data_IF_526459141712
#
_entry.id   IF_526459141712
#
_cell.length_a   1.000
_cell.length_b   1.000
_cell.length_c   1.000
_cell.angle_alpha   90.00
_cell.angle_beta   90.00
_cell.angle_gamma   90.00
#
_symmetry.space_group_name_H-M   'P 1'
#
loop_
_entity.id
_entity.type
_entity.pdbx_description
1 polymer ?
#
# COMPACT_ATOMS: atom_id res chain seq x y z
N UNK A 1 20.77 -9.92 30.90
CA UNK A 1 21.00 -9.34 30.00
C UNK A 1 20.47 -9.48 28.25
N UNK A 2 19.97 -8.55 28.12
CA UNK A 2 19.03 -8.83 26.43
C UNK A 2 20.31 -8.56 24.85
N UNK A 3 20.42 -9.64 24.36
CA UNK A 3 21.40 -9.86 23.76
C UNK A 3 21.86 -8.62 22.69
N UNK A 4 22.68 -8.11 22.51
CA UNK A 4 23.33 -7.45 21.31
C UNK A 4 23.07 -7.43 19.83
N UNK A 5 22.57 -8.59 19.91
CA UNK A 5 22.26 -9.51 18.17
C UNK A 5 21.01 -9.17 17.67
N UNK A 6 20.02 -8.44 18.20
CA UNK A 6 18.91 -7.89 17.75
C UNK A 6 18.59 -6.45 17.16
N UNK A 7 19.53 -5.45 18.12
CA UNK A 7 19.78 -4.38 17.53
C UNK A 7 20.62 -4.16 16.62
N UNK A 8 21.88 -4.93 16.11
CA UNK A 8 22.27 -5.12 14.68
C UNK A 8 22.08 -5.56 13.62
N UNK A 9 20.76 -5.79 13.78
CA UNK A 9 20.18 -6.39 12.56
C UNK A 9 18.52 -4.99 11.95
N UNK A 10 18.29 -4.57 13.19
CA UNK A 10 17.11 -3.37 12.64
C UNK A 10 18.12 -2.36 12.37
N UNK A 11 19.71 -1.94 12.91
CA UNK A 11 20.71 -1.22 12.92
C UNK A 11 21.15 -0.96 10.93
N UNK A 12 20.97 -2.36 10.43
CA UNK A 12 21.66 -2.44 9.23
C UNK A 12 20.35 -2.27 8.59
N UNK A 13 19.34 -2.87 8.72
CA UNK A 13 17.95 -2.57 7.57
C UNK A 13 17.50 -1.22 7.59
N UNK A 14 18.16 -0.81 8.21
CA UNK A 14 17.98 1.33 8.74
C UNK A 14 18.62 1.57 7.91
N UNK A 15 20.28 1.36 7.37
CA UNK A 15 21.24 1.80 6.61
C UNK A 15 20.60 1.93 4.87
N UNK A 16 19.94 0.58 4.91
CA UNK A 16 19.77 0.34 3.45
C UNK A 16 18.16 0.56 2.70
N UNK A 17 17.49 1.10 3.51
CA UNK A 17 16.37 1.31 3.04
C UNK A 17 16.00 2.52 2.10
N UNK A 18 15.02 1.98 0.91
CA UNK A 18 14.57 2.37 0.02
C UNK A 18 14.19 3.63 0.39
N UNK A 19 13.13 3.81 0.99
CA UNK A 19 12.03 4.42 1.40
C UNK A 19 12.16 4.75 3.09
N UNK A 20 12.44 6.10 3.69
CA UNK A 20 12.07 6.19 4.73
C UNK A 20 11.12 6.92 5.68
N UNK A 21 10.69 6.86 6.04
CA UNK A 21 9.50 7.85 7.09
C UNK A 21 10.08 7.93 8.26
N UNK A 22 10.47 9.22 8.70
CA UNK A 22 11.07 9.77 9.58
C UNK A 22 9.75 10.51 10.76
N UNK A 23 9.30 9.58 11.70
CA UNK A 23 8.50 10.86 12.64
C UNK A 23 7.29 11.83 12.26
N UNK A 24 6.84 10.78 11.55
CA UNK A 24 5.51 11.71 10.35
C UNK A 24 4.69 11.63 10.67
N UNK A 25 3.91 13.47 11.05
CA UNK A 25 2.53 13.51 11.67
C UNK A 25 1.82 14.50 10.45
N UNK A 26 0.44 13.60 10.10
CA UNK A 26 -0.36 14.80 9.16
C UNK A 26 -1.62 14.96 9.47
N UNK A 27 -2.06 15.42 8.94
CA UNK A 27 -3.60 15.37 8.77
C UNK A 27 -4.35 16.40 7.73
N UNK A 28 -5.21 16.17 7.03
CA UNK A 28 -6.00 17.29 5.77
C UNK A 28 -6.61 18.14 6.60
N UNK A 29 -6.78 18.49 7.61
CA UNK A 29 -7.07 19.64 8.64
C UNK A 29 -6.31 19.77 9.30
N UNK A 30 -5.60 20.97 10.18
CA UNK A 30 -5.07 21.03 11.46
C UNK A 30 -5.38 20.59 12.48
N UNK A 31 -7.02 20.86 12.75
CA UNK A 31 -7.88 20.64 13.86
C UNK A 31 -7.23 18.67 13.69
N UNK A 32 -7.15 17.59 13.01
CA UNK A 32 -7.33 16.95 13.30
C UNK A 32 -6.23 15.61 12.37
N UNK A 33 -5.32 15.18 13.31
CA UNK A 33 -4.00 14.40 12.54
C UNK A 33 -5.08 13.00 12.18
N UNK A 34 -4.42 12.38 11.01
CA UNK A 34 -4.54 11.11 10.54
C UNK A 34 -3.86 10.34 10.48
N UNK A 35 -2.30 10.62 10.82
CA UNK A 35 -0.96 9.88 11.18
C UNK A 35 -0.63 10.66 12.37
N UNK A 36 0.21 9.97 13.23
CA UNK A 36 0.63 10.30 14.48
C UNK A 36 2.01 10.00 14.44
N UNK A 37 3.16 10.43 14.59
CA UNK A 37 4.34 10.68 15.10
C UNK A 37 4.95 8.88 14.55
N UNK A 38 4.87 8.68 12.91
CA UNK A 38 4.65 7.32 12.60
C UNK A 38 6.40 7.03 12.04
N UNK A 39 6.94 6.00 11.99
CA UNK A 39 8.11 5.58 11.23
C UNK A 39 7.91 4.14 10.81
N UNK A 40 8.64 4.21 9.86
CA UNK A 40 8.83 3.16 8.81
C UNK A 40 10.08 2.97 7.69
N UNK A 41 9.97 2.05 7.76
CA UNK A 41 11.55 1.50 6.73
C UNK A 41 10.97 0.50 5.37
N UNK A 42 11.47 0.64 4.20
CA UNK A 42 11.58 -0.28 3.39
C UNK A 42 12.27 -0.36 2.46
N UNK A 43 13.14 -1.76 2.74
CA UNK A 43 14.12 -2.53 2.23
C UNK A 43 13.69 -2.62 1.08
N UNK A 44 15.17 -2.52 0.00
CA UNK A 44 15.17 -2.63 -1.42
C UNK A 44 14.33 -4.05 -1.84
N UNK A 45 14.03 -4.22 -2.77
CA UNK A 45 13.22 -5.23 -3.30
C UNK A 45 12.62 -6.53 -2.49
N UNK A 46 12.17 -5.71 -1.36
CA UNK A 46 10.97 -6.50 -0.28
C UNK A 46 9.70 -6.05 -1.07
N UNK A 47 8.59 -6.83 -0.57
CA UNK A 47 7.34 -6.50 -0.72
C UNK A 47 7.12 -5.94 0.94
N UNK A 48 6.73 -5.14 1.69
CA UNK A 48 6.36 -4.58 2.53
C UNK A 48 4.69 -4.55 2.30
N UNK A 49 4.30 -5.01 3.51
CA UNK A 49 2.79 -4.94 3.82
C UNK A 49 2.25 -3.79 4.70
N UNK A 50 1.48 -2.86 4.45
CA UNK A 50 1.43 -1.97 5.59
C UNK A 50 -0.84 -2.28 5.41
N UNK A 51 -0.74 -3.04 6.89
CA UNK A 51 -2.25 -3.40 7.41
C UNK A 51 -2.68 -2.67 8.82
N UNK A 52 -4.01 -3.16 8.59
CA UNK A 52 -4.89 -2.07 9.39
C UNK A 52 -5.89 -1.77 9.14
N UNK A 53 -7.25 -1.44 10.18
CA UNK A 53 -8.43 -1.12 9.64
C UNK A 53 -8.84 0.12 8.73
N UNK A 54 -9.91 0.01 8.47
CA UNK A 54 -10.39 1.17 7.53
C UNK A 54 -10.25 2.49 8.08
N UNK A 55 -9.46 3.23 7.79
CA UNK A 55 -9.61 5.26 8.27
C UNK A 55 -8.46 5.16 9.14
N UNK A 56 -7.72 3.66 9.08
CA UNK A 56 -6.04 4.50 10.56
C UNK A 56 -4.85 5.39 9.18
N UNK A 57 -5.47 5.12 8.37
CA UNK A 57 -4.31 6.34 7.34
C UNK A 57 -3.49 5.60 6.61
N UNK A 58 -3.69 4.53 6.11
CA UNK A 58 -2.48 3.58 5.27
C UNK A 58 -2.66 4.11 3.76
N UNK A 59 -3.43 4.44 2.76
CA UNK A 59 -3.75 5.47 1.81
C UNK A 59 -2.76 6.72 2.13
N UNK A 60 -2.98 7.38 3.25
CA UNK A 60 -2.20 8.09 3.31
C UNK A 60 -0.81 8.56 3.32
N UNK A 61 -0.30 6.88 4.11
CA UNK A 61 1.35 6.78 3.64
C UNK A 61 1.35 6.94 2.69
N UNK A 62 0.76 5.92 1.57
CA UNK A 62 0.89 5.68 0.13
C UNK A 62 1.18 7.27 -0.83
N UNK A 63 0.17 7.80 -0.53
CA UNK A 63 0.27 9.32 -0.89
C UNK A 63 1.32 10.17 -0.47
N UNK A 64 1.86 10.18 0.49
CA UNK A 64 3.00 10.99 0.92
C UNK A 64 4.07 10.42 0.65
N UNK A 65 4.12 9.35 0.22
CA UNK A 65 5.18 8.74 -0.50
C UNK A 65 5.37 9.01 -1.86
N UNK A 66 3.85 9.20 -2.46
CA UNK A 66 4.21 9.33 -3.74
C UNK A 66 4.17 10.82 -3.90
N UNK A 67 4.57 11.72 -3.02
CA UNK A 67 4.39 13.00 -3.01
C UNK A 67 3.51 14.45 -3.10
N UNK A 68 2.08 13.15 -2.90
CA UNK A 68 0.67 14.27 -3.12
C UNK A 68 0.35 15.18 -2.21
N UNK A 69 0.87 14.87 -0.99
CA UNK A 69 0.90 16.06 0.09
C UNK A 69 1.99 16.32 0.80
N UNK A 70 2.56 17.40 1.12
CA UNK A 70 4.06 17.69 2.11
C UNK A 70 3.69 17.29 3.53
N UNK A 71 4.60 16.55 3.58
CA UNK A 71 4.47 16.46 5.10
C UNK A 71 4.43 17.33 6.33
N UNK A 72 3.17 17.70 7.49
CA UNK A 72 3.05 18.65 8.35
C UNK A 72 4.53 18.44 9.01
N UNK A 73 4.88 17.19 9.74
CA UNK A 73 6.21 17.50 10.64
C UNK A 73 6.70 15.99 10.33
N UNK A 74 8.20 15.49 10.77
CA UNK A 74 8.90 14.88 9.91
C UNK A 74 9.00 15.16 9.00
N UNK A 75 9.48 13.70 8.47
CA UNK A 75 10.36 13.48 6.95
C UNK A 75 10.39 12.25 6.40
N UNK A 76 9.96 12.38 5.15
CA UNK A 76 10.75 11.23 3.83
C UNK A 76 11.05 11.19 3.25
N UNK A 77 11.72 9.98 3.14
CA UNK A 77 12.94 10.06 2.65
C UNK A 77 12.81 8.99 1.20
N UNK A 78 13.71 9.43 0.27
CA UNK A 78 13.62 8.30 -1.02
C UNK A 78 14.95 8.14 -1.52
N UNK A 79 15.90 7.21 -1.76
CA UNK A 79 17.23 6.60 -1.87
C UNK A 79 18.05 8.22 -0.81
N UNK A 80 17.69 8.18 0.13
CA UNK A 80 18.37 8.96 0.93
C UNK A 80 17.89 10.53 1.05
N UNK A 81 17.16 11.08 -0.34
CA UNK A 81 16.60 12.22 -0.57
C UNK A 81 15.48 12.45 0.49
N UNK A 82 15.48 13.58 0.58
CA UNK A 82 13.70 13.88 1.61
C UNK A 82 13.33 14.71 0.24
N UNK A 83 11.88 14.31 0.42
CA UNK A 83 10.91 14.65 -0.83
C UNK A 83 10.51 16.00 -0.73
N UNK A 84 10.57 16.41 -1.08
CA UNK A 84 10.68 17.86 -0.88
C UNK A 84 9.14 18.44 -1.83
N UNK A 85 7.97 18.29 -1.78
CA UNK A 85 6.61 18.10 -2.50
C UNK A 85 6.78 19.93 -3.20
N UNK A 86 7.59 20.72 -3.33
CA UNK A 86 7.70 22.11 -3.55
C UNK A 86 8.98 22.45 -5.27
N UNK A 87 9.21 21.39 -5.04
CA UNK A 87 10.27 21.30 -6.07
C UNK A 87 9.66 20.05 -7.23
N UNK A 88 8.73 20.72 -7.95
CA UNK A 88 7.97 20.10 -9.40
C UNK A 88 9.46 18.69 -9.86
N UNK A 89 10.29 19.51 -10.42
CA UNK A 89 11.71 19.15 -10.71
C UNK A 89 12.20 17.61 -9.98
N UNK A 90 12.37 17.34 -8.56
CA UNK A 90 12.48 16.26 -7.77
C UNK A 90 10.91 15.08 -8.09
N UNK A 91 10.23 15.81 -7.86
CA UNK A 91 8.71 15.57 -7.47
C UNK A 91 7.90 14.56 -9.35
N UNK A 92 8.92 14.83 -10.54
CA UNK A 92 8.57 14.58 -11.42
C UNK A 92 9.67 13.46 -11.49
N UNK A 93 11.22 13.13 -11.18
CA UNK A 93 12.05 12.33 -11.25
C UNK A 93 11.43 11.69 -9.97
N UNK A 94 10.96 11.55 -9.12
CA UNK A 94 10.55 10.62 -8.10
C UNK A 94 9.02 9.69 -8.54
N UNK A 95 8.66 10.35 -8.98
CA UNK A 95 7.22 9.88 -9.52
C UNK A 95 7.66 8.97 -10.80
N UNK A 96 8.48 9.03 -11.97
CA UNK A 96 9.13 8.31 -12.81
C UNK A 96 9.62 7.01 -12.57
N UNK A 97 10.03 7.45 -11.08
CA UNK A 97 10.54 5.87 -9.89
C UNK A 97 9.62 4.91 -9.40
N UNK A 98 7.91 5.73 -9.73
CA UNK A 98 6.72 5.10 -9.00
C UNK A 98 6.13 4.70 -9.63
N UNK A 99 5.80 3.59 -9.71
CA UNK A 99 4.21 2.98 -10.24
C UNK A 99 3.43 2.14 -9.05
N UNK A 100 2.44 3.26 -9.29
CA UNK A 100 1.02 2.56 -8.54
C UNK A 100 -0.52 2.12 -8.91
N UNK A 101 -0.37 1.68 -8.07
CA UNK A 101 -1.88 0.55 -8.22
C UNK A 101 -3.03 1.16 -7.41
N UNK A 102 -3.76 2.01 -7.96
CA UNK A 102 -5.05 2.84 -7.27
C UNK A 102 -5.87 1.51 -6.84
N UNK A 103 -6.67 2.05 -6.05
CA UNK A 103 -7.79 0.99 -5.26
C UNK A 103 -8.44 0.60 -6.67
N UNK A 104 -9.21 1.19 -6.73
CA UNK A 104 -10.23 1.44 -8.43
C UNK A 104 -9.72 1.11 -10.16
N UNK A 105 -8.28 1.09 -9.75
CA UNK A 105 -7.81 0.74 -10.93
C UNK A 105 -7.34 1.96 -11.79
N UNK A 106 -8.08 3.00 -11.40
CA UNK A 106 -7.94 4.35 -11.97
C UNK A 106 -7.99 4.29 -13.59
N UNK A 107 -8.36 3.47 -14.08
CA UNK A 107 -8.32 3.15 -15.41
C UNK A 107 -8.83 4.34 -16.48
N UNK A 108 -8.60 4.89 -17.30
CA UNK A 108 -8.65 5.36 -18.68
C UNK A 108 -10.26 4.99 -19.31
N UNK A 109 -11.56 5.03 -19.14
CA UNK A 109 -12.53 4.08 -19.71
C UNK A 109 -12.84 4.78 -20.96
N UNK A 110 -12.27 5.80 -22.10
CA UNK A 110 -11.87 5.84 -23.20
C UNK A 110 -11.38 4.83 -23.69
N UNK A 111 -10.26 4.73 -23.56
CA UNK A 111 -8.80 4.32 -23.83
C UNK A 111 -9.13 2.54 -23.97
N UNK A 112 -8.23 1.52 -24.64
CA UNK A 112 -8.42 0.62 -24.97
C UNK A 112 -7.29 0.05 -23.75
N UNK A 113 -7.29 -1.53 -23.75
CA UNK A 113 -6.41 -1.62 -22.90
C UNK A 113 -5.27 -1.83 -23.21
N UNK A 114 -4.69 -1.70 -24.41
CA UNK A 114 -3.56 -1.40 -24.73
C UNK A 114 -3.13 0.09 -24.39
N UNK A 115 -3.85 0.90 -24.70
CA UNK A 115 -3.65 2.36 -24.54
C UNK A 115 -3.45 2.91 -23.64
N UNK A 116 -4.33 2.39 -22.34
CA UNK A 116 -3.89 2.49 -20.91
C UNK A 116 -2.71 1.83 -20.46
N UNK A 117 -2.16 0.93 -21.08
CA UNK A 117 -0.27 0.40 -20.59
C UNK A 117 0.43 1.44 -21.18
N UNK A 118 -0.11 1.83 -22.64
CA UNK A 118 0.79 2.44 -23.33
C UNK A 118 1.17 3.79 -22.93
N UNK A 119 -0.34 4.55 -22.71
CA UNK A 119 -0.21 6.14 -21.52
C UNK A 119 1.36 6.53 -21.17
N UNK A 120 1.60 6.49 -20.05
CA UNK A 120 3.32 6.70 -19.28
C UNK A 120 3.82 6.35 -20.22
N UNK A 121 4.38 5.19 -21.25
CA UNK A 121 5.47 5.37 -22.05
C UNK A 121 5.31 6.49 -23.04
N UNK A 122 4.27 6.69 -23.95
CA UNK A 122 3.96 8.19 -24.44
C UNK A 122 4.20 9.68 -23.66
N UNK A 123 3.86 9.54 -22.45
CA UNK A 123 3.64 10.99 -21.54
C UNK A 123 5.47 10.84 -21.09
N UNK A 124 6.03 9.65 -20.65
CA UNK A 124 7.56 9.73 -20.15
C UNK A 124 8.84 9.55 -21.18
N UNK A 125 8.46 8.97 -22.07
CA UNK A 125 9.44 8.13 -22.92
C UNK A 125 9.55 8.97 -24.28
N UNK A 126 10.68 8.74 -24.65
CA UNK A 126 10.99 9.39 -26.65
C UNK A 126 11.45 7.91 -27.65
N UNK A 127 10.51 6.74 -26.85
CA UNK A 127 10.38 5.43 -27.61
C UNK A 127 9.47 5.40 -28.47
N UNK A 128 9.81 4.93 -29.97
CA UNK A 128 9.14 4.73 -31.41
C UNK A 128 7.79 3.74 -30.95
N UNK A 129 6.70 4.12 -31.50
CA UNK A 129 5.24 2.79 -31.74
C UNK A 129 5.81 1.72 -31.58
N UNK A 130 6.60 1.09 -32.52
CA UNK A 130 7.16 -0.09 -32.54
C UNK A 130 8.04 -0.83 -30.91
N UNK A 131 8.03 0.07 -30.55
CA UNK A 131 9.25 -0.31 -29.34
C UNK A 131 7.49 0.06 -28.46
N UNK A 132 6.79 0.89 -28.31
CA UNK A 132 5.33 1.04 -27.16
C UNK A 132 5.12 -0.35 -27.25
N UNK A 133 4.86 -0.47 -28.50
CA UNK A 133 3.87 -1.73 -28.98
C UNK A 133 4.11 -3.03 -28.46
N UNK A 134 5.45 -3.51 -28.41
CA UNK A 134 6.20 -4.59 -27.88
C UNK A 134 6.63 -4.53 -26.28
N UNK A 135 7.08 -3.63 -26.41
CA UNK A 135 7.12 -3.48 -24.54
C UNK A 135 5.55 -3.76 -23.61
N UNK A 136 4.75 -3.10 -24.33
CA UNK A 136 2.84 -3.37 -23.61
C UNK A 136 2.59 -4.45 -23.84
N UNK A 137 2.47 -5.30 -25.13
CA UNK A 137 2.62 -6.76 -25.50
C UNK A 137 3.18 -7.45 -24.11
N UNK A 138 4.68 -6.75 -23.57
CA UNK A 138 5.62 -7.88 -22.98
C UNK A 138 4.77 -7.91 -21.31
N UNK A 139 4.29 -6.67 -21.05
CA UNK A 139 3.57 -6.24 -20.06
C UNK A 139 2.18 -6.29 -19.63
N UNK A 140 1.76 -6.26 -20.92
CA UNK A 140 0.43 -7.30 -20.63
C UNK A 140 0.55 -9.09 -20.76
N UNK A 141 1.31 -9.72 -21.19
CA UNK A 141 1.66 -10.75 -21.09
C UNK A 141 2.09 -11.30 -19.79
N UNK A 142 2.52 -10.49 -18.78
CA UNK A 142 3.19 -10.46 -17.61
C UNK A 142 1.77 -10.56 -16.91
N UNK A 143 0.77 -9.72 -16.69
CA UNK A 143 -0.52 -9.87 -15.87
C UNK A 143 -1.65 -11.05 -17.05
N UNK A 144 -1.12 -11.78 -17.80
CA UNK A 144 -2.63 -12.38 -18.87
C UNK A 144 -3.00 -12.22 -19.36
N UNK A 145 -3.03 -10.79 -20.34
CA UNK A 145 -4.14 -10.29 -20.72
C UNK A 145 -3.64 -9.82 -22.22
N UNK A 146 -2.14 -10.33 -22.85
CA UNK A 146 -2.20 -9.94 -24.37
C UNK A 146 -3.18 -9.94 -25.24
N UNK A 147 -3.83 -11.09 -25.21
CA UNK A 147 -5.17 -11.52 -26.08
C UNK A 147 -6.20 -10.45 -25.87
N UNK A 148 -6.41 -9.59 -24.66
CA UNK A 148 -6.91 -8.56 -24.57
C UNK A 148 -6.87 -7.31 -24.37
N UNK A 149 -5.83 -6.91 -25.47
CA UNK A 149 -5.23 -5.88 -26.06
C UNK A 149 -5.72 -4.72 -26.31
N UNK A 150 -6.68 -4.89 -27.79
CA UNK A 150 -7.73 -4.49 -28.45
C UNK A 150 -8.77 -3.99 -27.84
N UNK A 151 -9.58 -4.55 -26.65
CA UNK A 151 -10.56 -4.38 -25.90
C UNK A 151 -10.55 -2.99 -25.34
N UNK A 152 -11.96 -2.88 -25.19
CA UNK A 152 -12.59 -1.54 -24.35
C UNK A 152 -12.23 -1.89 -23.33
N UNK A 153 -12.25 -0.82 -21.75
CA UNK A 153 -12.05 -1.11 -20.54
C UNK A 153 -13.83 -1.77 -20.24
N UNK A 154 -14.82 -0.89 -21.06
CA UNK A 154 -16.13 -1.98 -20.97
C UNK A 154 -16.09 -2.67 -21.35
N UNK A 155 -15.30 -3.92 -22.39
CA UNK A 155 -15.61 -4.99 -22.29
C UNK A 155 -15.10 -6.13 -21.34
N UNK A 156 -13.95 -5.63 -20.12
CA UNK A 156 -13.12 -6.69 -19.94
C UNK A 156 -14.01 -6.82 -18.53
N UNK A 157 -13.94 -7.73 -17.52
CA UNK A 157 -14.18 -7.89 -16.05
C UNK A 157 -13.35 -7.20 -15.06
N UNK A 158 -13.82 -7.01 -13.42
CA UNK A 158 -13.45 -5.70 -12.69
C UNK A 158 -12.55 -6.42 -12.28
N UNK A 159 -11.88 -7.65 -12.11
CA UNK A 159 -10.50 -8.39 -12.58
C UNK A 159 -9.48 -8.65 -13.45
N UNK A 160 -10.07 -8.15 -14.38
CA UNK A 160 -9.46 -7.77 -16.01
C UNK A 160 -8.89 -6.15 -15.91
N UNK A 161 -9.55 -5.67 -15.35
CA UNK A 161 -9.55 -4.19 -15.50
C UNK A 161 -8.45 -3.67 -14.48
N UNK A 162 -8.31 -4.75 -12.91
CA UNK A 162 -7.23 -4.71 -12.03
C UNK A 162 -5.54 -4.90 -12.77
N UNK A 163 -5.73 -6.05 -13.21
CA UNK A 163 -4.44 -6.45 -14.21
C UNK A 163 -3.82 -5.61 -14.81
N UNK A 164 -4.79 -4.97 -16.10
CA UNK A 164 -4.57 -3.97 -16.86
C UNK A 164 -4.00 -2.43 -15.97
N UNK A 165 -4.59 -2.62 -14.99
CA UNK A 165 -3.78 -1.21 -14.04
C UNK A 165 -2.70 -1.28 -13.60
N UNK A 166 -2.22 -2.87 -13.41
CA UNK A 166 -0.95 -3.24 -12.81
C UNK A 166 -0.24 -3.29 -14.20
N UNK A 167 -0.76 -3.40 -15.11
CA UNK A 167 0.42 -3.61 -16.45
C UNK A 167 0.62 -2.51 -16.61
N UNK A 168 -0.23 -1.00 -16.66
CA UNK A 168 -0.13 0.27 -16.89
C UNK A 168 0.99 0.64 -15.49
N UNK A 169 1.33 0.04 -14.55
CA UNK A 169 1.82 0.93 -13.39
C UNK A 169 3.41 -0.01 -13.50
N UNK A 170 3.69 -0.83 -13.79
CA UNK A 170 4.69 -1.57 -14.63
C UNK A 170 5.65 -1.20 -15.68
N UNK A 171 4.54 0.07 -16.59
CA UNK A 171 5.20 0.42 -18.05
C UNK A 171 6.20 0.94 -17.86
N UNK A 172 6.77 1.55 -17.06
CA UNK A 172 8.25 2.43 -16.98
C UNK A 172 8.96 1.51 -16.46
N UNK A 173 8.79 0.08 -15.86
CA UNK A 173 9.94 -0.46 -15.09
C UNK A 173 10.53 0.67 -13.62
N UNK A 174 9.30 0.64 -12.93
CA UNK A 174 9.72 1.66 -11.81
C UNK A 174 10.17 1.12 -10.65
N UNK A 175 11.04 1.64 -9.78
CA UNK A 175 11.97 0.70 -8.77
C UNK A 175 11.26 0.51 -7.39
N UNK A 176 10.24 1.15 -7.55
CA UNK A 176 8.87 0.71 -6.26
C UNK A 176 7.46 1.27 -6.68
N UNK A 177 6.96 -0.12 -6.52
CA UNK A 177 5.41 -0.67 -6.50
C UNK A 177 4.74 -0.16 -5.49
N UNK A 178 3.65 0.99 -5.57
CA UNK A 178 2.60 1.16 -4.39
C UNK A 178 1.40 0.38 -4.92
N UNK A 179 1.03 -0.16 -3.64
CA UNK A 179 -0.83 -0.90 -4.09
C UNK A 179 -1.40 -0.46 -2.79
N UNK A 180 -2.46 0.05 -3.49
CA UNK A 180 -3.43 0.89 -2.61
C UNK A 180 -5.02 0.02 -2.69
N UNK A 181 -4.99 -1.19 -1.40
CA UNK A 181 -6.20 -1.83 -1.97
C UNK A 181 -5.89 -2.74 -2.64
N UNK A 182 -5.11 -3.93 -2.95
CA UNK A 182 -5.27 -4.50 -4.79
C UNK A 182 -6.01 -5.57 -4.08
N UNK A 183 -6.74 -5.61 -3.52
CA UNK A 183 -7.44 -7.47 -3.29
C UNK A 183 -9.15 -6.93 -3.00
N UNK A 184 -9.20 -5.54 -2.76
CA UNK A 184 -10.93 -5.43 -2.00
C UNK A 184 -11.52 -5.68 -3.36
N UNK A 185 -12.79 -5.79 -3.02
CA UNK A 185 -13.94 -6.77 -4.11
C UNK A 185 -13.54 -7.36 -5.50
N UNK A 186 -12.35 -8.30 -4.88
CA UNK A 186 -12.11 -9.86 -5.64
C UNK A 186 -12.73 -11.00 -4.79
N UNK A 187 -13.23 -11.43 -5.39
CA UNK A 187 -13.64 -13.42 -5.54
C UNK A 187 -12.46 -13.80 -4.51
N UNK A 188 -12.23 -14.85 -3.72
CA UNK A 188 -11.26 -15.34 -2.73
C UNK A 188 -10.56 -15.84 -3.77
N UNK A 189 -10.72 -16.61 -5.44
CA UNK A 189 -9.71 -17.08 -6.56
C UNK A 189 -8.73 -15.98 -6.94
N UNK A 190 -9.80 -14.82 -7.21
CA UNK A 190 -9.24 -13.80 -7.72
C UNK A 190 -8.17 -13.06 -6.98
N UNK A 191 -8.34 -12.86 -5.26
CA UNK A 191 -7.43 -12.52 -4.79
C UNK A 191 -6.14 -13.26 -4.30
N UNK A 192 -5.95 -14.75 -4.52
CA UNK A 192 -4.80 -15.47 -4.80
C UNK A 192 -4.50 -15.25 -5.85
N UNK A 193 -4.96 -15.06 -7.05
CA UNK A 193 -4.40 -14.77 -7.84
C UNK A 193 -3.63 -13.25 -8.01
N UNK A 194 -3.96 -12.13 -7.50
CA UNK A 194 -3.47 -11.10 -7.35
C UNK A 194 -2.38 -11.23 -6.54
N UNK A 195 -2.51 -11.72 -5.61
CA UNK A 195 -1.44 -11.51 -4.53
C UNK A 195 -0.10 -12.65 -4.97
N UNK A 196 0.08 -13.84 -5.99
CA UNK A 196 0.54 -14.25 -6.39
C UNK A 196 1.41 -13.98 -7.43
N UNK A 197 0.15 -12.82 -8.23
CA UNK A 197 1.15 -12.31 -8.88
C UNK A 197 2.02 -10.96 -8.71
N UNK A 198 1.27 -10.11 -7.25
CA UNK A 198 2.24 -8.85 -6.99
C UNK A 198 3.61 -9.66 -6.70
N UNK A 199 3.55 -10.71 -5.62
CA UNK A 199 4.84 -11.47 -5.65
C UNK A 199 6.27 -11.53 -6.80
N UNK A 200 5.51 -12.89 -7.59
CA UNK A 200 6.13 -12.66 -8.70
C UNK A 200 6.42 -11.61 -9.77
N UNK A 201 5.63 -10.85 -9.83
CA UNK A 201 6.40 -9.28 -10.41
C UNK A 201 7.60 -8.83 -9.17
N UNK A 202 7.31 -8.47 -7.85
CA UNK A 202 8.74 -8.52 -7.63
C UNK A 202 9.49 -9.16 -7.62
N UNK A 203 9.94 -10.71 -7.65
CA UNK A 203 10.81 -11.58 -7.70
C UNK A 203 11.52 -11.37 -9.43
N UNK A 204 10.70 -10.73 -10.45
CA UNK A 204 11.12 -11.00 -11.64
C UNK A 204 11.47 -9.62 -11.85
N UNK A 205 11.31 -7.80 -11.31
CA UNK A 205 11.87 -7.01 -11.40
C UNK A 205 12.88 -6.58 -9.99
N UNK A 206 13.07 -7.18 -9.33
CA UNK A 206 13.59 -6.59 -8.12
C UNK A 206 12.72 -5.56 -7.21
N UNK A 207 12.01 -4.69 -7.87
CA UNK A 207 11.59 -3.61 -7.15
C UNK A 207 10.67 -3.93 -6.06
N UNK A 208 10.88 -2.69 -5.39
CA UNK A 208 10.23 -2.51 -3.85
C UNK A 208 8.49 -2.36 -3.71
N UNK A 209 7.98 -3.39 -3.12
CA UNK A 209 6.29 -3.10 -3.37
C UNK A 209 5.78 -3.00 -1.92
N UNK A 210 5.48 -1.94 -1.81
CA UNK A 210 4.48 -1.73 -1.01
C UNK A 210 3.35 -1.70 -1.36
N UNK A 211 1.99 -2.60 0.31
CA UNK A 211 0.92 -3.43 -0.37
C UNK A 211 0.06 -2.57 1.08
N UNK A 212 -0.60 -1.77 0.70
CA UNK A 212 -1.68 -1.35 1.71
C UNK A 212 -2.89 -2.58 1.39
N UNK A 213 -3.47 -2.52 2.84
CA UNK A 213 -4.55 -3.55 2.57
C UNK A 213 -5.08 -4.00 4.13
N UNK A 214 -6.12 -4.56 4.36
CA UNK A 214 -6.95 -5.03 5.25
C UNK A 214 -7.42 -6.80 5.32
N UNK A 215 -6.93 -6.97 4.13
CA UNK A 215 -6.64 -8.24 3.63
C UNK A 215 -5.10 -9.56 4.29
N UNK A 216 -5.35 -9.84 5.55
CA UNK A 216 -4.24 -9.97 6.10
C UNK A 216 -3.51 -11.30 6.01
N UNK A 217 -4.02 -12.34 5.47
CA UNK A 217 -4.12 -13.76 4.78
C UNK A 217 -2.92 -13.62 3.57
N UNK A 218 -3.92 -12.57 2.47
CA UNK A 218 -3.13 -12.62 1.34
C UNK A 218 -1.69 -11.91 1.24
N UNK A 219 -1.98 -10.97 2.56
CA UNK A 219 -0.74 -9.96 2.26
C UNK A 219 0.68 -10.99 3.20
N UNK A 220 0.23 -11.52 4.55
CA UNK A 220 1.40 -12.53 4.57
C UNK A 220 1.87 -13.60 3.93
N UNK A 221 1.10 -14.14 2.73
CA UNK A 221 1.51 -15.05 1.66
C UNK A 221 2.60 -14.61 0.85
N UNK A 222 2.59 -12.98 0.58
CA UNK A 222 3.34 -12.37 -0.39
C UNK A 222 4.02 -11.46 0.61
N UNK A 223 4.56 -10.99 1.72
CA UNK A 223 5.16 -9.97 1.95
C UNK A 223 6.49 -10.68 2.67
N UNK A 224 7.61 -9.75 2.88
CA UNK A 224 8.78 -10.35 3.93
C UNK A 224 8.49 -9.35 5.12
N UNK A 225 8.26 -8.32 5.21
CA UNK A 225 7.91 -7.54 6.12
C UNK A 225 6.18 -7.34 6.38
N UNK A 226 5.83 -6.55 7.42
CA UNK A 226 4.93 -5.77 7.57
C UNK A 226 4.80 -5.11 8.71
N UNK A 227 3.83 -3.94 8.72
CA UNK A 227 3.21 -2.65 9.52
C UNK A 227 1.79 -2.59 9.75
N UNK A 228 1.54 -2.77 11.12
CA UNK A 228 -0.08 -3.03 11.51
C UNK A 228 -0.13 -1.36 11.98
N UNK A 229 -1.02 -1.23 11.47
CA UNK A 229 -1.71 0.16 12.01
C UNK A 229 -2.74 0.34 12.74
N UNK A 230 -2.81 1.24 13.99
CA UNK A 230 -4.61 1.24 14.19
C UNK A 230 -4.80 2.93 14.36
N UNK A 231 -6.11 3.49 14.70
CA UNK A 231 -6.72 4.57 15.00
C UNK A 231 -6.10 5.15 15.92
N UNK A 232 -6.07 5.89 16.34
CA UNK A 232 -5.48 7.44 15.25
C UNK A 232 -4.33 7.23 14.75
N UNK A 233 -4.09 6.93 13.45
CA UNK A 233 -2.91 6.72 13.06
C UNK A 233 -1.60 6.56 12.98
N UNK A 234 -1.13 5.16 14.21
CA UNK A 234 0.07 5.31 14.70
C UNK A 234 0.33 3.72 14.28
N UNK A 235 1.42 3.37 14.16
CA UNK A 235 2.26 2.06 13.85
C UNK A 235 2.00 1.42 15.50
N UNK A 236 1.21 0.26 15.52
CA UNK A 236 1.54 -0.66 17.25
C UNK A 236 2.22 -2.01 17.23
N UNK A 237 2.62 -2.56 16.09
CA UNK A 237 3.38 -3.79 15.79
C UNK A 237 4.08 -3.58 13.98
N UNK A 238 5.46 -3.93 13.94
CA UNK A 238 6.14 -4.41 12.90
C UNK A 238 7.22 -5.72 13.01
N UNK A 239 7.06 -6.39 11.84
CA UNK A 239 7.77 -7.54 11.81
C UNK A 239 7.49 -8.37 10.53
N UNK A 240 8.04 -9.85 10.55
CA UNK A 240 8.18 -10.78 9.72
C UNK A 240 6.64 -10.92 10.15
N UNK A 241 5.74 -11.81 9.14
CA UNK A 241 4.49 -12.09 9.57
C UNK A 241 4.64 -13.51 10.27
N UNK A 242 5.49 -14.60 10.44
CA UNK A 242 5.55 -15.65 11.64
C UNK A 242 5.97 -14.44 12.93
N UNK A 243 6.84 -13.54 13.25
CA UNK A 243 6.81 -12.73 14.32
C UNK A 243 5.11 -12.03 14.72
N UNK A 244 4.61 -11.40 13.68
CA UNK A 244 3.53 -10.68 13.90
C UNK A 244 2.38 -11.53 14.26
N UNK A 245 2.19 -12.59 13.93
CA UNK A 245 1.72 -14.04 14.22
C UNK A 245 1.96 -14.57 15.82
N UNK A 246 3.39 -14.74 16.06
CA UNK A 246 3.33 -15.07 17.38
C UNK A 246 3.31 -13.97 18.39
N UNK A 247 2.85 -12.48 18.24
CA UNK A 247 2.49 -11.71 18.72
C UNK A 247 1.25 -11.85 20.19
N UNK A 248 1.96 -11.57 21.39
CA UNK A 248 0.88 -11.77 22.35
C UNK A 248 0.47 -9.99 22.41
N UNK A 249 0.43 -9.59 22.40
CA UNK A 249 -0.63 -7.96 22.12
C UNK A 249 -1.39 -8.11 21.50
N UNK A 250 -2.52 -7.78 22.46
CA UNK A 250 -4.19 -8.14 22.09
C UNK A 250 -4.39 -7.43 21.35
N UNK A 251 -4.40 -6.30 21.02
CA UNK A 251 -4.68 -5.31 19.50
C UNK A 251 -3.99 -6.00 18.28
N UNK A 252 -3.11 -6.68 18.23
CA UNK A 252 -2.69 -7.30 17.62
C UNK A 252 -3.03 -8.40 17.02
N UNK A 253 -3.39 -9.04 18.12
CA UNK A 253 -4.40 -10.27 17.63
C UNK A 253 -5.32 -10.15 17.46
N UNK A 254 -6.34 -8.95 17.80
CA UNK A 254 -7.63 -8.81 17.65
C UNK A 254 -7.42 -8.38 15.74
N UNK A 255 -7.01 -7.77 15.49
CA UNK A 255 -6.93 -7.81 14.17
C UNK A 255 -6.35 -8.63 13.41
N UNK A 256 -5.58 -9.60 13.56
CA UNK A 256 -4.35 -10.56 12.54
C UNK A 256 -5.59 -11.93 12.90
N UNK A 257 -6.77 -11.90 13.63
CA UNK A 257 -7.77 -12.95 13.49
C UNK A 257 -9.04 -12.62 13.38
N UNK A 258 -9.47 -11.19 13.34
CA UNK A 258 -10.82 -10.79 13.12
C UNK A 258 -11.75 -11.15 14.49
N UNK A 259 -10.65 -11.24 15.96
CA UNK A 259 -11.29 -11.26 16.89
C UNK A 259 -12.86 -10.09 17.42
N UNK A 260 -13.92 -10.34 17.13
CA UNK A 260 -15.07 -9.59 17.87
C UNK A 260 -14.88 -9.01 19.26
N UNK A 261 -14.36 -9.46 19.71
CA UNK A 261 -14.18 -8.93 21.43
C UNK A 261 -13.05 -8.67 21.62
N UNK A 262 -12.16 -7.20 22.05
CA UNK A 262 -10.81 -6.95 22.15
C UNK A 262 -10.48 -5.52 22.50
N UNK A 263 -9.70 -5.24 22.60
CA UNK A 263 -9.41 -3.72 22.78
C UNK A 263 -10.16 -2.67 22.10
N UNK A 264 -10.14 -2.77 20.60
CA UNK A 264 -10.68 -2.30 19.78
C UNK A 264 -12.11 -2.48 19.71
N UNK A 265 -12.74 -1.32 20.48
CA UNK A 265 -14.18 -1.66 20.69
C UNK A 265 -15.43 -1.80 19.80
N UNK A 266 -16.15 -2.42 19.08
CA UNK A 266 -17.18 -2.57 18.85
C UNK A 266 -18.38 -1.40 18.83
N UNK A 267 -18.38 -0.89 19.86
CA UNK A 267 -19.57 0.21 20.08
C UNK A 267 -18.62 1.57 19.76
N UNK A 268 -19.24 2.47 19.19
CA UNK A 268 -18.57 3.93 19.23
C UNK A 268 -19.02 4.56 20.86
N UNK A 269 -17.77 5.16 21.21
CA UNK A 269 -18.29 5.60 22.52
C UNK A 269 -19.60 6.48 23.19
N UNK A 270 -20.53 6.00 23.97
CA UNK A 270 -21.79 6.55 23.98
C UNK A 270 -22.02 6.52 25.55
N UNK A 271 -22.98 7.19 26.74
CA UNK A 271 -23.46 6.86 27.41
C UNK A 271 -24.19 5.64 27.47
N UNK A 272 -24.19 5.17 28.73
CA UNK A 272 -25.38 3.90 28.84
C UNK A 272 -26.56 3.93 28.31
N UNK A 273 -27.18 3.05 27.30
CA UNK A 273 -28.48 3.25 26.76
C UNK A 273 -29.27 3.69 27.20
N UNK A 274 -29.49 3.51 28.44
CA UNK A 274 -30.17 3.13 30.28
C UNK A 274 -30.69 4.61 30.16
N UNK A 275 -29.51 5.61 29.62
CA UNK A 275 -29.31 6.72 30.64
C UNK A 275 -30.11 7.73 29.33
N UNK A 276 -29.97 7.39 28.01
CA UNK A 276 -30.51 7.99 26.87
C UNK A 276 -31.93 7.78 26.77
N UNK A 277 -32.27 6.42 27.10
CA UNK A 277 -33.73 6.12 26.95
C UNK A 277 -34.31 6.57 28.38
N UNK A 278 -33.45 7.41 29.30
CA UNK A 278 -34.53 7.85 30.69
C UNK A 278 -34.67 6.80 31.74
N UNK A 279 -33.89 5.45 31.32
CA UNK A 279 -35.14 4.35 32.29
C UNK A 279 -33.78 4.42 33.43
N UNK A 280 -34.56 4.60 34.44
CA UNK A 280 -34.05 4.64 36.04
C UNK A 280 -33.58 3.16 35.94
N UNK A 281 -32.16 2.85 36.64
CA UNK A 281 -31.28 1.93 36.93
C UNK A 281 -32.22 1.30 38.21
N UNK A 282 -31.91 0.18 38.62
CA UNK A 282 -32.43 -0.73 40.00
C UNK A 282 -31.83 0.14 41.05
N UNK A 283 -32.78 0.62 41.48
CA UNK A 283 -32.99 1.15 42.99
C UNK A 283 -31.72 0.15 43.62
N UNK A 284 -30.98 0.36 44.00
CA UNK A 284 -29.64 -0.14 45.05
C UNK A 284 -30.82 -0.64 46.32
#
# INVERSE_FOLDING_TARGET
MPSDTAQTTADRASADALIAVDHVTFGYDPSRNILNDISMRFGRGQVTAILGGSGCGKTTVLRLIGGVHPVGKGSIRFDGQTIDTRNAAQLYNLRRRLGMLFQFGALFTDLSVFENVAFPLREHTDLDDTMIRDIVLMKLNAVGLRGAAKLRISEISGGMGRRVALARAIALDPEVLLYDEPFTGLDPIAMGVAANLIRKLNDATGATSLVVSHDVHECFEICDYAYIMAAPGVVIAHGRPEELNASEDPQVRQFLRGEPDGPVPFHYPAPPLAQDLGLRGPSA
#
